data_IF_641093601198
#
_entry.id   IF_641093601198
#
_cell.length_a   1.000
_cell.length_b   1.000
_cell.length_c   1.000
_cell.angle_alpha   90.00
_cell.angle_beta   90.00
_cell.angle_gamma   90.00
#
_symmetry.space_group_name_H-M   'P 1'
#
loop_
_entity.id
_entity.type
_entity.pdbx_description
1 polymer ?
#
# COMPACT_ATOMS: atom_id res chain seq x y z
N UNK A 1 22.99 -5.06 0.84
CA UNK A 1 22.27 -6.59 0.57
C UNK A 1 21.16 -6.83 1.83
N UNK A 2 20.16 -7.23 1.12
CA UNK A 2 18.80 -7.42 2.35
C UNK A 2 18.65 -8.80 3.10
N UNK A 3 18.94 -8.91 4.15
CA UNK A 3 18.26 -10.21 5.04
C UNK A 3 17.48 -10.87 4.57
N UNK A 4 17.03 -12.00 3.90
CA UNK A 4 16.20 -12.90 3.28
C UNK A 4 15.23 -12.95 4.77
N UNK A 5 15.98 -13.91 5.56
CA UNK A 5 15.07 -14.15 6.51
C UNK A 5 14.10 -13.20 7.36
N UNK A 6 15.05 -11.83 7.67
CA UNK A 6 14.39 -10.63 8.41
C UNK A 6 13.07 -10.31 7.91
N UNK A 7 14.05 -10.34 6.15
CA UNK A 7 12.79 -9.46 5.42
C UNK A 7 11.17 -10.40 5.33
N UNK A 8 11.55 -11.67 5.44
CA UNK A 8 10.48 -12.72 5.47
C UNK A 8 9.37 -12.39 6.53
N UNK A 9 10.11 -12.92 7.89
CA UNK A 9 9.81 -12.47 9.04
C UNK A 9 8.92 -11.54 9.36
N UNK A 10 9.85 -9.84 8.85
CA UNK A 10 8.73 -8.88 9.30
C UNK A 10 7.63 -8.63 8.37
N UNK A 11 7.36 -9.12 7.15
CA UNK A 11 6.30 -9.37 5.99
C UNK A 11 5.25 -9.97 6.69
N UNK A 12 5.66 -11.36 7.01
CA UNK A 12 4.64 -12.26 7.73
C UNK A 12 4.08 -11.16 9.26
N UNK A 13 4.74 -10.62 9.88
CA UNK A 13 4.59 -10.04 11.29
C UNK A 13 2.83 -8.42 10.55
N UNK A 14 3.40 -7.77 9.37
CA UNK A 14 2.91 -7.05 8.70
C UNK A 14 1.62 -7.71 8.59
N UNK A 15 1.46 -8.96 8.19
CA UNK A 15 0.49 -9.28 7.28
C UNK A 15 -0.93 -9.87 8.29
N UNK A 16 -0.10 -10.40 9.14
CA UNK A 16 -0.48 -10.62 10.35
C UNK A 16 -1.46 -9.67 11.43
N UNK A 17 -0.70 -8.28 11.73
CA UNK A 17 -1.28 -6.61 12.18
C UNK A 17 -2.62 -6.53 11.58
N UNK A 18 -3.12 -6.50 9.99
CA UNK A 18 -4.10 -6.17 9.55
C UNK A 18 -3.90 -6.96 8.17
N UNK A 19 -5.06 -7.04 7.50
CA UNK A 19 -4.93 -7.44 6.22
C UNK A 19 -4.36 -6.46 5.15
N UNK A 20 -3.65 -6.58 3.98
CA UNK A 20 -3.07 -5.69 2.95
C UNK A 20 -3.58 -6.81 1.90
N UNK A 21 -3.44 -6.19 0.61
CA UNK A 21 -3.89 -6.76 -0.41
C UNK A 21 -2.27 -7.40 -0.79
N UNK A 22 -2.62 -8.72 -1.53
CA UNK A 22 -1.14 -9.37 -2.42
C UNK A 22 -0.55 -8.17 -3.22
N UNK A 23 -1.13 -7.34 -3.29
CA UNK A 23 -0.32 -6.24 -4.34
C UNK A 23 0.37 -5.12 -3.63
N UNK A 24 -0.19 -4.84 -2.87
CA UNK A 24 0.60 -4.17 -1.56
C UNK A 24 1.76 -4.38 -1.17
N UNK A 25 1.51 -5.87 -0.40
CA UNK A 25 2.88 -6.35 0.23
C UNK A 25 3.90 -7.08 -0.93
N UNK A 26 3.80 -7.14 -1.99
CA UNK A 26 4.62 -7.48 -3.20
C UNK A 26 5.29 -6.28 -3.46
N UNK A 27 4.74 -4.74 -3.78
CA UNK A 27 5.37 -3.90 -3.56
C UNK A 27 5.71 -2.96 -2.82
N UNK A 28 5.83 -3.46 -1.70
CA UNK A 28 6.35 -2.83 0.03
C UNK A 28 7.43 -3.94 -0.03
N UNK A 29 7.74 -5.00 -0.63
CA UNK A 29 8.64 -6.11 -0.71
C UNK A 29 9.61 -5.56 -1.14
N UNK A 30 9.38 -5.34 -2.66
CA UNK A 30 10.48 -4.97 -4.43
C UNK A 30 11.05 -2.75 -3.33
N UNK A 31 10.04 -2.65 -3.16
CA UNK A 31 10.38 -1.19 -2.51
C UNK A 31 11.91 -1.78 -1.61
N UNK A 32 11.60 -2.42 -0.44
CA UNK A 32 12.99 -3.15 0.86
C UNK A 32 13.94 -3.31 -0.27
N UNK A 33 13.84 -4.17 -0.99
CA UNK A 33 14.81 -4.76 -2.21
C UNK A 33 15.59 -4.02 -2.95
N UNK A 34 14.74 -2.98 -3.42
CA UNK A 34 15.33 -2.01 -4.39
C UNK A 34 16.19 -0.41 -3.99
N UNK A 35 15.38 -0.14 -2.70
CA UNK A 35 15.76 1.02 -2.27
C UNK A 35 17.68 1.00 -1.76
N UNK A 36 18.13 2.03 -2.50
CA UNK A 36 19.29 2.51 -1.47
C UNK A 36 18.77 2.66 0.13
N UNK A 37 19.42 2.50 0.78
CA UNK A 37 18.98 2.47 2.04
C UNK A 37 18.45 3.76 2.79
N UNK A 38 19.32 4.77 2.31
CA UNK A 38 18.78 6.21 2.41
C UNK A 38 17.50 6.71 1.95
N UNK A 39 16.75 6.16 1.01
CA UNK A 39 15.51 6.23 0.12
C UNK A 39 14.90 5.19 0.72
N UNK A 40 15.34 4.68 1.59
CA UNK A 40 14.19 3.75 2.58
C UNK A 40 13.71 4.76 3.82
N UNK A 41 15.07 5.35 4.29
CA UNK A 41 14.57 6.47 5.77
C UNK A 41 13.82 7.68 5.14
N UNK A 42 13.81 7.80 3.82
CA UNK A 42 12.94 9.05 3.29
C UNK A 42 11.48 9.03 3.48
N UNK A 43 11.40 7.53 3.43
CA UNK A 43 9.27 6.89 3.01
C UNK A 43 9.21 6.52 4.34
N UNK A 44 8.85 7.32 4.96
CA UNK A 44 7.82 7.21 5.66
C UNK A 44 6.52 6.13 5.67
N UNK A 45 6.47 4.96 6.40
CA UNK A 45 6.15 4.53 5.82
C UNK A 45 4.35 3.97 6.45
N UNK A 46 4.51 4.97 7.92
CA UNK A 46 2.87 5.43 8.11
C UNK A 46 1.92 6.83 6.97
N UNK A 47 3.23 7.27 6.30
CA UNK A 47 2.60 8.21 5.61
C UNK A 47 2.21 7.83 4.09
N UNK A 48 3.18 6.51 3.74
CA UNK A 48 2.39 6.15 2.56
C UNK A 48 1.46 5.42 2.84
N UNK A 49 1.13 4.86 3.55
CA UNK A 49 -0.15 3.72 4.14
C UNK A 49 -1.13 4.98 3.98
N UNK A 50 -0.88 6.04 4.88
CA UNK A 50 -1.93 6.56 4.84
C UNK A 50 -2.67 7.39 3.46
N UNK A 51 -1.83 7.61 2.50
CA UNK A 51 -1.88 8.27 0.97
C UNK A 51 -2.38 7.44 0.55
N UNK A 52 -1.92 6.12 0.16
CA UNK A 52 -2.56 4.89 -0.38
C UNK A 52 -3.99 4.74 0.34
N UNK A 53 -4.12 4.66 1.09
CA UNK A 53 -5.85 5.07 1.64
C UNK A 53 -6.65 5.45 1.64
N UNK A 54 -6.11 6.95 1.15
CA UNK A 54 -6.65 7.85 1.07
C UNK A 54 -7.01 7.89 -0.76
N UNK A 55 -6.08 8.04 -1.37
CA UNK A 55 -5.94 7.46 -2.74
C UNK A 55 -7.43 6.28 -2.67
N UNK A 56 -7.40 5.19 -2.53
CA UNK A 56 -8.35 3.79 -2.67
C UNK A 56 -9.55 4.40 -2.18
N UNK A 57 -9.67 4.79 -1.01
CA UNK A 57 -11.04 6.26 -0.81
C UNK A 57 -11.66 6.80 -1.95
N UNK A 58 -10.87 7.87 -2.23
CA UNK A 58 -11.10 8.63 -3.28
C UNK A 58 -11.99 8.17 -4.45
N UNK A 59 -10.59 7.09 -4.87
CA UNK A 59 -11.01 6.04 -6.02
C UNK A 59 -12.68 5.51 -5.50
N UNK A 60 -13.19 5.03 -4.68
CA UNK A 60 -13.69 4.17 -4.52
C UNK A 60 -15.22 5.42 -4.60
N UNK A 61 -15.01 6.38 -3.95
CA UNK A 61 -16.16 7.68 -4.01
C UNK A 61 -16.65 7.73 -5.87
N UNK A 62 -15.64 7.86 -6.54
CA UNK A 62 -15.23 8.34 -7.86
C UNK A 62 -16.62 7.33 -8.65
N UNK A 63 -16.73 6.22 -8.20
CA UNK A 63 -17.18 5.54 -9.06
C UNK A 63 -18.69 4.98 -8.34
N UNK A 64 -19.40 5.78 -7.12
CA UNK A 64 -20.27 5.71 -7.06
C UNK A 64 -21.22 6.91 -7.51
N UNK A 65 -20.34 8.04 -7.62
CA UNK A 65 -20.84 9.43 -8.17
C UNK A 65 -21.45 9.57 -9.58
N UNK A 66 -21.26 8.48 -10.16
CA UNK A 66 -20.97 7.89 -11.76
C UNK A 66 -22.68 7.59 -12.20
N UNK A 67 -23.42 6.68 -10.94
CA UNK A 67 -24.07 5.73 -11.29
C UNK A 67 -25.62 6.52 -10.98
N UNK A 68 -25.67 7.82 -10.17
CA UNK A 68 -26.29 9.12 -9.88
C UNK A 68 -26.79 9.90 -10.65
N UNK A 69 -26.09 9.81 -12.29
CA UNK A 69 -26.66 11.25 -12.85
C UNK A 69 -26.98 10.59 -14.19
N UNK A 70 -27.42 9.08 -14.16
CA UNK A 70 -28.19 8.50 -15.57
C UNK A 70 -29.40 8.30 -15.53
N UNK A 71 -30.26 8.19 -13.99
CA UNK A 71 -31.40 8.19 -13.56
C UNK A 71 -32.59 9.29 -13.30
N UNK A 72 -32.34 10.44 -14.38
CA UNK A 72 -33.59 11.36 -14.25
C UNK A 72 -33.59 11.83 -16.32
N UNK A 73 -34.63 11.67 -16.91
CA UNK A 73 -34.49 11.52 -18.21
C UNK A 73 -35.88 10.72 -18.36
#
# INVERSE_FOLDING_TARGET
MVDDRLLERKMTEIEQARAWSPRVMSKFEMLIRSGDDRALYRVNPLAFAREAVFLWGTRRRAGDSSLRSGQDG
#
